data_IF_546634415976
#
_entry.id   IF_546634415976
#
_cell.length_a   1.000
_cell.length_b   1.000
_cell.length_c   1.000
_cell.angle_alpha   90.00
_cell.angle_beta   90.00
_cell.angle_gamma   90.00
#
_symmetry.space_group_name_H-M   'P 1'
#
loop_
_entity.id
_entity.type
_entity.pdbx_description
1 polymer ?
#
# COMPACT_ATOMS: atom_id res chain seq x y z
N UNK A 1 -25.39 -7.16 6.54
CA UNK A 1 -24.12 -6.69 7.28
C UNK A 1 -23.80 -7.66 8.46
N UNK A 2 -22.29 -8.07 8.19
CA UNK A 2 -21.73 -9.08 9.63
C UNK A 2 -22.07 -8.26 10.64
N UNK A 3 -22.05 -8.00 11.48
CA UNK A 3 -21.79 -8.14 13.24
C UNK A 3 -20.54 -7.71 13.55
N UNK A 4 -20.33 -6.32 13.36
CA UNK A 4 -18.45 -5.74 13.58
C UNK A 4 -17.78 -6.16 14.71
N UNK A 5 -16.50 -6.76 15.16
CA UNK A 5 -16.01 -7.35 15.99
C UNK A 5 -15.97 -5.89 17.15
N UNK A 6 -15.72 -6.96 18.43
CA UNK A 6 -15.47 -6.07 19.58
C UNK A 6 -14.01 -5.23 19.38
N UNK A 7 -13.33 -4.43 19.53
CA UNK A 7 -11.81 -4.11 19.80
C UNK A 7 -11.11 -5.09 20.17
N UNK A 8 -11.59 -5.42 20.89
CA UNK A 8 -10.45 -7.07 21.77
C UNK A 8 -10.54 -8.60 20.79
N UNK A 9 -11.62 -8.53 20.40
CA UNK A 9 -11.76 -9.46 19.28
C UNK A 9 -11.08 -8.91 17.67
N UNK A 10 -11.28 -7.85 17.30
CA UNK A 10 -10.85 -7.11 16.49
C UNK A 10 -8.97 -7.38 16.72
N UNK A 11 -8.30 -7.30 18.02
CA UNK A 11 -7.70 -7.39 18.36
C UNK A 11 -6.73 -8.87 17.88
N UNK A 12 -7.81 -9.78 17.96
CA UNK A 12 -7.42 -11.05 18.40
C UNK A 12 -7.22 -11.51 16.61
N UNK A 13 -8.44 -11.01 16.01
CA UNK A 13 -8.19 -11.33 14.77
C UNK A 13 -7.09 -10.92 13.96
N UNK A 14 -6.55 -9.60 14.06
CA UNK A 14 -5.79 -9.34 13.62
C UNK A 14 -3.83 -10.14 13.84
N UNK A 15 -4.28 -10.35 15.29
CA UNK A 15 -3.12 -11.24 15.60
C UNK A 15 -2.89 -12.81 14.95
N UNK A 16 -4.04 -13.30 14.95
CA UNK A 16 -4.19 -14.60 13.97
C UNK A 16 -3.97 -14.41 12.91
N UNK A 17 -4.14 -13.46 12.14
CA UNK A 17 -3.65 -12.73 10.37
C UNK A 17 -2.22 -12.38 10.47
N UNK A 18 -1.53 -12.43 11.56
CA UNK A 18 -0.16 -11.80 11.64
C UNK A 18 0.45 -12.79 12.20
N UNK A 19 0.04 -14.32 12.72
CA UNK A 19 0.77 -15.28 13.02
C UNK A 19 0.96 -16.13 11.75
N UNK A 20 -0.11 -16.05 11.03
CA UNK A 20 -0.49 -16.79 9.77
C UNK A 20 0.32 -15.86 8.20
N UNK A 21 1.56 -15.12 8.62
CA UNK A 21 1.72 -14.04 7.74
C UNK A 21 2.37 -14.60 6.23
N UNK A 22 3.48 -15.94 6.47
CA UNK A 22 4.26 -16.73 6.52
C UNK A 22 3.30 -17.55 4.86
N UNK A 23 2.18 -17.54 5.16
CA UNK A 23 1.25 -18.31 4.42
C UNK A 23 0.63 -16.86 3.18
N UNK A 24 0.54 -15.58 3.62
CA UNK A 24 0.24 -14.58 2.86
C UNK A 24 1.59 -14.39 1.84
N UNK A 25 2.38 -14.88 1.89
CA UNK A 25 3.77 -14.32 0.69
C UNK A 25 3.11 -13.95 -0.48
N UNK A 26 3.71 -13.28 -1.17
CA UNK A 26 2.91 -13.32 -2.61
C UNK A 26 3.29 -13.57 -3.73
N UNK A 27 4.76 -14.74 -3.19
CA UNK A 27 5.18 -15.58 -4.25
C UNK A 27 4.79 -16.93 -3.48
N UNK A 28 4.18 -17.05 -2.85
CA UNK A 28 4.00 -18.43 -2.30
C UNK A 28 2.88 -19.23 -3.43
N UNK A 29 2.30 -20.60 -2.73
CA UNK A 29 1.58 -21.55 -3.39
C UNK A 29 0.21 -20.81 -3.98
N UNK A 30 -0.11 -20.41 -2.71
CA UNK A 30 -1.46 -19.45 -3.35
C UNK A 30 -1.90 -18.36 -3.18
N UNK A 31 -0.79 -17.56 -4.05
CA UNK A 31 -0.24 -17.00 -4.87
C UNK A 31 -0.82 -16.53 -6.62
N UNK A 32 -1.72 -15.69 -7.13
CA UNK A 32 -2.52 -15.81 -8.15
C UNK A 32 -1.51 -16.27 -9.12
N UNK A 33 -0.19 -15.57 -9.08
CA UNK A 33 0.15 -15.85 -9.91
C UNK A 33 0.96 -17.39 -9.87
N UNK A 34 1.24 -18.25 -9.59
CA UNK A 34 1.42 -19.69 -9.44
C UNK A 34 0.22 -20.58 -9.60
N UNK A 35 -1.09 -19.55 -9.81
CA UNK A 35 -2.02 -20.54 -10.88
C UNK A 35 -1.94 -21.01 -11.79
N UNK A 36 -1.59 -21.81 -12.37
CA UNK A 36 -1.49 -22.83 -13.75
C UNK A 36 -2.45 -22.89 -14.30
N UNK A 37 -3.66 -22.57 -14.40
CA UNK A 37 -4.98 -22.21 -14.83
C UNK A 37 -4.47 -20.71 -15.24
N UNK A 38 -4.55 -19.68 -14.62
CA UNK A 38 -4.44 -18.88 -14.92
C UNK A 38 -2.94 -17.82 -15.27
N UNK A 39 -1.87 -18.46 -15.11
CA UNK A 39 -0.57 -17.79 -15.91
C UNK A 39 0.09 -18.94 -16.29
N UNK A 40 0.96 -18.83 -17.43
CA UNK A 40 2.05 -19.66 -18.03
C UNK A 40 3.29 -19.18 -18.22
N UNK A 41 4.23 -19.65 -18.51
CA UNK A 41 5.93 -19.35 -18.43
C UNK A 41 5.75 -19.23 -20.09
N UNK A 42 5.96 -17.98 -20.68
CA UNK A 42 6.53 -17.75 -21.93
C UNK A 42 8.00 -19.10 -21.95
N UNK A 43 8.62 -18.69 -23.54
CA UNK A 43 9.76 -19.20 -23.61
C UNK A 43 11.75 -18.69 -23.23
N UNK A 44 11.29 -17.41 -23.05
CA UNK A 44 12.11 -16.37 -22.24
C UNK A 44 11.66 -16.60 -20.23
N UNK A 45 10.66 -17.55 -20.29
CA UNK A 45 10.40 -17.47 -18.69
C UNK A 45 9.56 -16.34 -17.64
N UNK A 46 8.99 -15.38 -19.09
CA UNK A 46 8.39 -14.32 -18.40
C UNK A 46 7.10 -15.09 -18.32
N UNK A 47 6.29 -14.22 -17.39
CA UNK A 47 5.10 -15.25 -17.04
C UNK A 47 3.91 -14.09 -18.06
N UNK A 48 3.10 -14.99 -18.17
CA UNK A 48 2.02 -14.30 -19.07
C UNK A 48 0.59 -14.73 -18.56
N UNK A 49 -0.32 -14.26 -18.65
CA UNK A 49 -1.84 -14.66 -18.13
C UNK A 49 -2.55 -15.51 -19.74
N UNK A 50 -3.00 -16.52 -18.86
CA UNK A 50 -3.80 -17.14 -19.96
C UNK A 50 -5.09 -16.39 -20.86
N UNK A 51 -5.67 -16.93 -21.52
CA UNK A 51 -6.76 -15.93 -22.32
C UNK A 51 -7.87 -15.93 -21.70
N UNK A 52 -8.33 -16.68 -20.60
CA UNK A 52 -9.28 -16.52 -19.67
C UNK A 52 -8.87 -15.93 -18.45
N UNK A 53 -7.55 -15.75 -18.35
CA UNK A 53 -7.16 -14.17 -17.34
C UNK A 53 -7.18 -13.21 -17.92
N UNK A 54 -6.41 -13.24 -18.80
CA UNK A 54 -6.88 -11.70 -19.99
C UNK A 54 -7.92 -11.06 -19.97
N UNK A 55 -8.87 -11.49 -20.08
CA UNK A 55 -10.24 -11.27 -19.98
C UNK A 55 -10.98 -10.77 -18.94
N UNK A 56 -10.24 -10.87 -17.50
CA UNK A 56 -10.35 -10.18 -16.46
C UNK A 56 -9.45 -9.22 -16.39
N UNK A 57 -8.14 -9.15 -17.12
CA UNK A 57 -7.59 -8.35 -16.95
C UNK A 57 -7.61 -6.90 -18.01
N UNK A 58 -8.57 -7.48 -19.24
CA UNK A 58 -9.23 -6.15 -19.76
C UNK A 58 -10.34 -5.78 -19.03
N UNK A 59 -11.03 -6.31 -18.33
CA UNK A 59 -12.74 -6.13 -17.73
C UNK A 59 -12.11 -5.23 -16.67
N UNK A 60 -11.39 -5.39 -15.87
CA UNK A 60 -10.67 -4.56 -14.69
C UNK A 60 -10.02 -2.90 -15.35
N UNK A 61 -9.12 -3.25 -16.66
CA UNK A 61 -8.80 -2.27 -17.32
C UNK A 61 -9.93 -1.22 -17.66
N UNK A 62 -10.92 -1.78 -18.66
CA UNK A 62 -11.90 -1.54 -18.79
C UNK A 62 -12.83 -0.14 -17.60
N UNK A 63 -13.32 -0.85 -16.72
CA UNK A 63 -13.82 -0.40 -15.52
C UNK A 63 -13.08 0.93 -14.63
N UNK A 64 -11.45 0.63 -14.88
CA UNK A 64 -10.38 1.96 -14.68
C UNK A 64 -10.78 2.65 -14.88
N UNK A 65 -10.61 2.91 -16.81
CA UNK A 65 -10.63 3.76 -17.61
C UNK A 65 -12.25 4.53 -17.80
N UNK A 66 -13.09 3.48 -17.27
CA UNK A 66 -14.56 4.08 -18.11
C UNK A 66 -14.92 4.35 -18.93
N UNK A 67 -15.42 5.85 -18.71
CA UNK A 67 -15.91 7.04 -19.77
C UNK A 67 -14.91 8.22 -20.17
N UNK A 68 -14.09 7.75 -19.63
CA UNK A 68 -12.32 9.04 -19.34
C UNK A 68 -12.19 8.76 -21.26
N UNK A 69 -11.75 9.93 -21.66
CA UNK A 69 -10.87 10.04 -23.08
C UNK A 69 -9.91 11.02 -22.34
N UNK A 70 -9.00 10.97 -23.49
CA UNK A 70 -7.32 11.59 -23.65
C UNK A 70 -7.69 12.98 -23.25
N UNK A 71 -6.89 13.30 -23.37
CA UNK A 71 -6.53 15.14 -22.50
C UNK A 71 -6.53 15.35 -24.07
N UNK A 72 -7.38 16.71 -24.31
CA UNK A 72 -7.60 17.76 -25.47
C UNK A 72 -6.30 18.57 -25.39
N UNK A 73 -5.71 18.40 -24.47
CA UNK A 73 -4.23 19.23 -24.39
C UNK A 73 -3.04 19.01 -23.75
N UNK A 74 -1.98 19.74 -23.12
CA UNK A 74 -1.63 19.15 -22.22
C UNK A 74 -1.94 18.22 -21.02
N UNK A 75 -1.75 16.86 -21.41
CA UNK A 75 -2.07 15.80 -20.20
C UNK A 75 -0.99 16.19 -18.82
N UNK A 76 -1.94 15.57 -18.09
CA UNK A 76 -1.58 15.92 -16.16
C UNK A 76 -1.48 14.91 -15.39
N UNK A 77 -0.10 14.60 -15.03
CA UNK A 77 0.73 13.75 -14.37
C UNK A 77 0.79 14.04 -12.70
N UNK A 78 -0.06 13.38 -12.02
CA UNK A 78 0.10 13.24 -10.82
C UNK A 78 0.86 12.32 -9.83
N UNK A 79 1.98 12.40 -9.86
CA UNK A 79 2.71 11.17 -8.47
C UNK A 79 1.65 11.46 -7.28
N UNK A 80 1.18 10.89 -6.66
CA UNK A 80 0.81 11.11 -4.95
C UNK A 80 1.93 9.90 -4.46
N UNK A 81 2.52 10.40 -3.30
CA UNK A 81 4.16 9.57 -2.67
C UNK A 81 3.53 9.77 -1.57
N UNK A 82 4.02 8.60 -0.87
CA UNK A 82 4.00 8.30 0.58
C UNK A 82 3.54 7.06 1.01
N UNK A 83 4.43 6.74 2.46
CA UNK A 83 4.54 5.07 2.55
C UNK A 83 2.31 4.92 3.35
N UNK A 84 2.50 3.42 3.23
CA UNK A 84 1.49 3.00 3.84
C UNK A 84 1.19 3.73 4.95
N UNK A 85 -0.28 3.72 5.11
CA UNK A 85 -1.37 4.18 6.37
C UNK A 85 -0.88 5.88 6.97
N UNK A 86 -0.16 6.35 5.60
CA UNK A 86 0.14 8.08 5.71
C UNK A 86 -1.06 8.86 5.64
N UNK A 87 -1.85 8.06 4.78
CA UNK A 87 -2.92 9.12 4.47
C UNK A 87 -3.21 9.54 3.17
N UNK A 88 -2.40 8.76 2.29
CA UNK A 88 -2.81 9.48 0.77
C UNK A 88 -3.95 10.08 0.27
N UNK A 89 -4.76 8.72 0.45
CA UNK A 89 -6.47 9.23 -0.38
C UNK A 89 -7.10 9.59 0.55
N UNK A 90 -6.52 10.52 1.53
CA UNK A 90 -7.42 11.30 2.48
C UNK A 90 -7.17 13.24 1.75
N UNK A 91 -5.46 12.88 1.77
CA UNK A 91 -5.02 13.93 0.84
C UNK A 91 -5.30 14.46 -0.85
N UNK A 92 -5.41 13.36 -1.30
CA UNK A 92 -5.80 13.18 -2.66
C UNK A 92 -7.26 14.03 -2.64
N UNK A 93 -7.97 13.40 -2.06
CA UNK A 93 -9.87 13.70 -1.88
C UNK A 93 -9.81 15.13 -1.41
N UNK A 94 -8.69 15.94 -0.42
CA UNK A 94 -8.62 16.97 -0.12
C UNK A 94 -8.43 18.20 -1.02
N UNK A 95 -7.31 17.47 -1.78
CA UNK A 95 -6.43 18.58 -3.27
C UNK A 95 -7.70 18.81 -4.12
N UNK A 96 -8.92 18.23 -3.92
CA UNK A 96 -10.20 18.65 -4.99
C UNK A 96 -11.30 18.73 -4.37
N UNK A 97 -11.15 18.81 -3.02
CA UNK A 97 -12.35 19.46 -2.33
C UNK A 97 -12.28 20.02 -1.75
N UNK A 98 -11.52 20.65 -0.95
CA UNK A 98 -10.59 21.75 -0.14
C UNK A 98 -10.35 22.62 -0.48
N UNK A 99 -10.85 24.01 -0.40
CA UNK A 99 -10.41 25.35 -0.96
C UNK A 99 -9.22 25.54 -0.58
N UNK A 100 -8.85 25.13 0.24
CA UNK A 100 -7.17 26.04 1.43
C UNK A 100 -6.29 24.64 0.90
N UNK A 101 -6.86 23.82 0.31
CA UNK A 101 -5.80 23.11 -0.08
C UNK A 101 -5.91 22.89 -2.09
N UNK A 102 -6.96 23.18 -2.65
CA UNK A 102 -7.10 23.22 -3.79
C UNK A 102 -5.96 24.11 -4.49
N UNK A 103 -5.38 23.04 -5.88
CA UNK A 103 -4.19 23.89 -6.06
C UNK A 103 -3.94 23.47 -7.54
N UNK A 104 -4.66 24.79 -8.14
CA UNK A 104 -4.48 24.65 -9.65
C UNK A 104 -3.26 24.16 -10.85
N UNK A 105 -1.81 24.30 -9.67
CA UNK A 105 -0.86 24.41 -10.41
C UNK A 105 -0.37 22.96 -10.08
N UNK A 106 -1.40 21.97 -8.97
CA UNK A 106 -1.00 20.85 -8.83
C UNK A 106 -2.01 19.93 -9.62
N UNK A 107 -2.97 20.29 -10.20
CA UNK A 107 -4.14 19.24 -10.65
C UNK A 107 -4.61 19.80 -12.17
N UNK A 108 -3.64 21.00 -12.68
CA UNK A 108 -4.22 21.76 -14.45
C UNK A 108 -5.32 22.34 -14.09
N UNK A 109 -5.52 22.62 -13.33
CA UNK A 109 -7.64 23.29 -13.10
C UNK A 109 -8.40 22.21 -13.46
N UNK A 110 -8.71 20.30 -13.46
CA UNK A 110 -9.22 19.57 -13.42
C UNK A 110 -9.87 19.15 -12.01
N UNK A 111 -10.76 18.54 -12.40
CA UNK A 111 -11.54 17.24 -11.54
C UNK A 111 -10.78 15.99 -10.95
N UNK A 112 -11.22 15.67 -9.78
CA UNK A 112 -10.83 14.54 -10.00
C UNK A 112 -11.27 13.00 -11.10
N UNK A 113 -12.13 13.76 -11.72
CA UNK A 113 -13.35 12.55 -12.28
C UNK A 113 -12.37 12.87 -13.81
N UNK A 114 -11.76 13.65 -13.79
CA UNK A 114 -10.99 13.97 -15.21
C UNK A 114 -9.68 13.00 -15.69
N UNK A 115 -9.51 11.95 -14.32
CA UNK A 115 -8.40 11.33 -14.16
C UNK A 115 -8.49 9.66 -14.25
N UNK A 116 -7.74 9.13 -15.03
CA UNK A 116 -7.37 7.93 -14.89
C UNK A 116 -6.72 7.45 -13.51
N UNK A 117 -6.81 7.40 -12.46
CA UNK A 117 -6.70 6.67 -11.10
C UNK A 117 -6.02 5.37 -10.85
N UNK A 118 -4.52 5.25 -11.24
CA UNK A 118 -3.92 4.23 -11.43
C UNK A 118 -3.46 4.10 -9.76
N UNK A 119 -3.88 2.65 -9.15
CA UNK A 119 -4.13 2.00 -7.77
C UNK A 119 -3.89 0.50 -7.71
N UNK A 120 -2.31 0.13 -7.58
CA UNK A 120 -2.42 -1.42 -7.33
C UNK A 120 -3.90 -1.72 -5.99
N UNK A 121 -3.82 -1.23 -5.16
CA UNK A 121 -4.64 -1.56 -4.44
C UNK A 121 -6.15 -1.11 -4.48
N UNK A 122 -6.75 -0.83 -5.17
CA UNK A 122 -8.10 -0.86 -6.24
C UNK A 122 -7.77 -2.01 -6.95
N UNK A 123 -6.73 -2.42 -7.36
CA UNK A 123 -6.95 -3.64 -8.64
C UNK A 123 -7.03 -4.79 -7.69
N UNK A 124 -6.19 -5.25 -6.11
CA UNK A 124 -6.21 -6.03 -5.70
C UNK A 124 -7.73 -6.47 -5.14
N UNK A 125 -8.22 -5.07 -5.04
CA UNK A 125 -9.81 -5.39 -4.27
C UNK A 125 -10.81 -6.10 -5.58
N UNK A 126 -10.62 -5.80 -6.52
CA UNK A 126 -11.60 -5.96 -8.07
C UNK A 126 -11.13 -7.35 -7.80
N UNK A 127 -9.74 -7.34 -7.86
CA UNK A 127 -9.11 -9.41 -8.13
C UNK A 127 -9.69 -9.90 -7.05
N UNK A 128 -9.75 -9.76 -5.73
CA UNK A 128 -10.33 -10.72 -4.78
C UNK A 128 -11.90 -10.40 -4.97
N UNK A 129 -12.68 -9.61 -5.04
CA UNK A 129 -14.18 -9.28 -5.02
C UNK A 129 -14.31 -10.23 -6.46
N UNK A 130 -13.75 -10.04 -7.69
CA UNK A 130 -13.68 -11.35 -8.28
C UNK A 130 -13.85 -13.01 -7.82
N UNK A 131 -12.46 -12.85 -7.50
CA UNK A 131 -12.48 -14.33 -6.45
C UNK A 131 -13.48 -14.95 -5.54
N UNK A 132 -13.87 -13.77 -4.98
CA UNK A 132 -14.98 -14.30 -3.97
C UNK A 132 -16.69 -15.11 -4.88
N UNK A 133 -16.38 -13.98 -6.21
CA UNK A 133 -17.86 -14.28 -7.08
C UNK A 133 -17.76 -15.83 -7.82
N UNK A 134 -16.46 -15.93 -8.36
CA UNK A 134 -16.49 -17.39 -8.85
C UNK A 134 -15.38 -18.54 -7.86
N UNK A 135 -15.95 -18.34 -6.67
CA UNK A 135 -15.25 -19.14 -5.67
C UNK A 135 -13.96 -19.58 -5.75
N UNK A 136 -13.23 -18.83 -6.51
CA UNK A 136 -11.63 -18.86 -6.57
C UNK A 136 -11.11 -18.24 -5.17
N UNK A 137 -11.17 -17.32 -4.52
CA UNK A 137 -10.96 -17.12 -3.30
C UNK A 137 -10.88 -18.48 -2.15
N UNK A 138 -11.87 -19.38 -1.92
CA UNK A 138 -11.53 -20.48 -1.01
C UNK A 138 -11.07 -21.56 -2.03
N UNK A 139 -11.24 -22.26 -2.89
CA UNK A 139 -10.58 -22.66 -3.67
C UNK A 139 -8.93 -22.81 -3.71
N UNK A 140 -8.27 -21.74 -4.26
CA UNK A 140 -7.29 -21.48 -4.33
C UNK A 140 -6.44 -20.46 -3.60
N UNK A 141 -7.10 -19.34 -3.39
CA UNK A 141 -6.33 -18.10 -2.97
C UNK A 141 -6.20 -18.19 -1.47
N UNK A 142 -7.48 -18.72 -0.58
CA UNK A 142 -6.94 -18.65 0.92
C UNK A 142 -6.19 -19.93 1.07
N UNK A 143 -4.93 -19.43 1.99
CA UNK A 143 -4.51 -20.50 2.41
C UNK A 143 -5.15 -22.11 3.07
N UNK A 144 -4.83 -22.65 3.35
CA UNK A 144 -5.05 -24.24 4.38
C UNK A 144 -5.12 -23.70 5.72
N UNK A 145 -3.83 -23.00 6.22
CA UNK A 145 -4.45 -22.65 7.55
C UNK A 145 -5.40 -21.75 8.28
N UNK A 146 -5.80 -20.26 7.25
CA UNK A 146 -6.53 -19.83 7.34
C UNK A 146 -8.12 -20.62 7.32
N UNK A 147 -8.24 -21.28 6.04
CA UNK A 147 -9.33 -22.37 6.52
C UNK A 147 -9.37 -23.42 7.60
N UNK A 148 -8.56 -23.98 8.23
CA UNK A 148 -8.17 -24.34 9.47
C UNK A 148 -9.01 -23.32 10.46
N UNK A 149 -8.54 -21.96 10.76
CA UNK A 149 -9.17 -21.51 11.75
C UNK A 149 -10.56 -20.60 11.01
N UNK A 150 -10.98 -20.70 9.92
CA UNK A 150 -12.50 -20.66 10.18
C UNK A 150 -13.46 -21.86 10.79
N UNK A 151 -12.86 -22.89 10.71
CA UNK A 151 -13.46 -23.90 11.38
C UNK A 151 -13.63 -23.83 12.72
N UNK A 152 -12.67 -23.15 13.37
CA UNK A 152 -12.61 -22.45 14.85
C UNK A 152 -13.70 -21.50 14.63
N UNK A 153 -14.51 -20.97 13.63
CA UNK A 153 -14.96 -19.52 13.86
C UNK A 153 -14.67 -18.35 14.02
N UNK A 154 -13.59 -18.36 13.13
CA UNK A 154 -12.88 -17.21 12.78
C UNK A 154 -12.50 -16.87 11.48
N UNK A 155 -13.83 -15.71 11.03
CA UNK A 155 -14.32 -14.88 9.51
C UNK A 155 -13.09 -14.15 8.61
N UNK A 156 -12.55 -14.37 7.23
CA UNK A 156 -11.89 -13.76 6.83
C UNK A 156 -12.35 -13.15 6.13
N UNK A 157 -12.04 -11.87 6.03
CA UNK A 157 -12.56 -10.88 4.53
C UNK A 157 -11.60 -10.99 3.34
N UNK A 158 -12.08 -10.75 2.56
CA UNK A 158 -11.23 -11.48 1.03
C UNK A 158 -10.10 -10.32 1.02
N UNK A 159 -9.89 -9.33 1.37
CA UNK A 159 -9.16 -8.19 1.46
C UNK A 159 -7.77 -8.51 2.22
N UNK A 160 -8.22 -9.19 3.61
CA UNK A 160 -6.88 -10.06 4.00
C UNK A 160 -5.97 -11.10 3.24
N UNK A 161 -6.51 -11.26 2.09
CA UNK A 161 -5.55 -12.04 1.10
C UNK A 161 -4.64 -10.98 0.27
N UNK A 162 -5.00 -9.87 0.35
CA UNK A 162 -4.32 -8.69 -0.72
C UNK A 162 -2.79 -8.92 -1.02
N UNK A 163 -2.05 -9.59 -0.37
CA UNK A 163 -0.72 -9.89 -0.45
C UNK A 163 -0.46 -11.12 -1.64
N UNK A 164 -1.69 -11.99 -1.70
CA UNK A 164 -2.00 -13.29 -2.46
C UNK A 164 -1.46 -12.79 -3.77
N UNK A 165 -2.66 -11.68 -3.94
CA UNK A 165 -2.53 -11.05 -5.36
C UNK A 165 -2.03 -9.40 -5.53
N UNK A 166 -0.78 -9.78 -5.02
CA UNK A 166 0.32 -8.55 -5.24
C UNK A 166 1.06 -8.06 -6.38
N UNK A 167 1.55 -9.78 -6.89
CA UNK A 167 2.36 -9.44 -8.09
C UNK A 167 1.58 -9.38 -9.23
N UNK A 168 0.19 -9.62 -9.20
CA UNK A 168 -1.29 -9.84 -10.30
C UNK A 168 -1.44 -8.20 -10.81
N UNK A 169 -1.62 -8.09 -9.05
CA UNK A 169 -2.42 -6.22 -9.21
C UNK A 169 -1.05 -5.15 -9.72
N UNK A 170 0.09 -5.91 -9.67
CA UNK A 170 1.39 -4.71 -9.65
C UNK A 170 1.34 -4.76 -11.37
N UNK A 171 1.36 -6.12 -11.92
CA UNK A 171 1.26 -6.12 -13.56
C UNK A 171 0.37 -5.28 -14.17
N UNK A 172 -0.91 -5.58 -13.82
CA UNK A 172 -2.33 -5.04 -14.31
C UNK A 172 -2.03 -3.47 -14.08
N UNK A 173 -1.34 -3.11 -12.73
CA UNK A 173 -1.19 -1.58 -12.64
C UNK A 173 0.20 -0.90 -13.50
N UNK A 174 1.04 -1.69 -13.54
CA UNK A 174 1.74 -1.68 -14.94
C UNK A 174 1.25 -1.45 -16.31
N UNK A 175 0.39 -2.29 -17.05
CA UNK A 175 -0.28 -2.03 -18.47
C UNK A 175 -1.30 -0.76 -17.87
N UNK A 176 -1.90 -0.68 -16.94
CA UNK A 176 -2.67 0.52 -17.13
C UNK A 176 -2.08 1.86 -17.14
N UNK A 177 -0.97 2.08 -16.54
CA UNK A 177 0.14 3.02 -16.36
C UNK A 177 0.90 3.09 -18.17
N UNK A 178 1.23 2.29 -18.58
CA UNK A 178 1.36 1.81 -20.04
C UNK A 178 0.64 2.97 -20.60
N UNK A 179 -0.71 1.90 -20.58
CA UNK A 179 -1.81 2.72 -21.92
C UNK A 179 -2.48 3.73 -21.58
N UNK A 180 -2.77 4.58 -20.02
CA UNK A 180 -2.94 5.67 -20.17
C UNK A 180 -1.93 6.71 -20.49
N UNK A 181 -0.48 6.35 -20.46
CA UNK A 181 0.49 7.98 -21.01
C UNK A 181 0.59 7.51 -22.20
N UNK A 182 0.26 6.01 -22.93
CA UNK A 182 0.63 6.56 -24.26
C UNK A 182 -0.77 6.48 -25.00
N UNK A 183 -1.74 6.52 -24.36
CA UNK A 183 -3.04 7.46 -24.63
C UNK A 183 -2.97 8.70 -24.34
N UNK A 184 -2.18 9.71 -23.54
CA UNK A 184 -2.41 10.79 -23.37
C UNK A 184 -3.59 11.39 -21.81
N UNK A 185 -3.92 10.14 -21.53
CA UNK A 185 -4.56 10.39 -20.42
C UNK A 185 -4.33 11.03 -19.32
N UNK A 186 -5.22 12.12 -18.45
CA UNK A 186 -4.95 12.74 -17.33
C UNK A 186 -4.77 11.51 -16.58
N UNK A 187 -3.51 11.41 -15.54
CA UNK A 187 -3.12 10.12 -14.79
C UNK A 187 -2.89 10.93 -13.13
N UNK A 188 -4.01 9.94 -12.30
CA UNK A 188 -3.00 10.04 -11.44
C UNK A 188 -2.58 8.22 -10.47
N UNK A 189 -0.91 8.64 -10.32
CA UNK A 189 -0.33 7.02 -9.52
C UNK A 189 -0.20 7.37 -8.18
N UNK A 190 -1.01 6.48 -7.36
CA UNK A 190 -1.37 6.34 -6.10
C UNK A 190 0.25 5.37 -5.68
N UNK A 191 1.06 5.86 -5.34
CA UNK A 191 2.18 4.22 -5.22
C UNK A 191 3.09 4.89 -4.09
N UNK A 192 4.06 4.02 -3.70
CA UNK A 192 4.71 4.16 -2.35
C UNK A 192 6.03 5.75 -2.60
N UNK A 193 6.15 5.20 -4.08
CA UNK A 193 7.49 6.26 -4.72
C UNK A 193 8.77 5.92 -3.67
N UNK A 194 9.14 4.58 -2.88
CA UNK A 194 10.40 4.83 -2.23
C UNK A 194 11.43 4.06 -3.00
N UNK A 195 11.66 3.73 -3.97
CA UNK A 195 12.60 3.58 -5.14
C UNK A 195 13.33 4.79 -6.08
N UNK A 196 14.11 5.20 -5.85
CA UNK A 196 14.78 6.74 -6.31
C UNK A 196 14.65 6.03 -7.78
N UNK A 197 15.18 5.27 -8.82
CA UNK A 197 15.06 4.73 -10.07
C UNK A 197 14.16 4.74 -10.74
N UNK A 198 12.87 4.36 -9.86
CA UNK A 198 11.85 3.84 -10.71
C UNK A 198 10.87 4.97 -10.42
N UNK A 199 11.07 6.41 -9.67
CA UNK A 199 10.65 7.30 -9.27
C UNK A 199 10.89 9.04 -10.61
N UNK A 200 11.97 8.22 -11.14
CA UNK A 200 12.86 9.29 -12.27
C UNK A 200 12.33 8.70 -13.87
N UNK A 201 12.67 7.27 -13.46
CA UNK A 201 11.88 6.27 -14.72
C UNK A 201 10.44 7.16 -15.14
N UNK A 202 9.99 7.04 -14.72
CA UNK A 202 8.76 7.38 -14.20
C UNK A 202 8.25 9.05 -14.50
N UNK A 203 8.73 10.20 -14.11
CA UNK A 203 8.76 11.44 -14.21
C UNK A 203 9.55 11.66 -15.41
N UNK A 204 10.76 10.87 -16.29
CA UNK A 204 11.02 11.13 -17.50
C UNK A 204 10.34 10.33 -18.23
N UNK A 205 9.44 9.69 -18.45
CA UNK A 205 8.43 8.80 -19.41
C UNK A 205 7.32 9.66 -19.40
N UNK A 206 7.16 10.37 -18.09
CA UNK A 206 5.52 11.36 -18.72
C UNK A 206 6.38 12.55 -19.38
N UNK A 207 7.63 13.11 -18.81
CA UNK A 207 8.05 14.28 -19.19
C UNK A 207 8.27 13.79 -21.30
N UNK A 208 9.03 12.86 -21.30
CA UNK A 208 8.86 12.55 -22.48
C UNK A 208 7.86 13.01 -23.31
N UNK A 209 6.63 12.81 -22.60
CA UNK A 209 5.47 12.52 -23.35
C UNK A 209 4.44 13.97 -23.47
N UNK A 210 5.62 14.80 -22.67
CA UNK A 210 4.79 16.30 -22.96
C UNK A 210 4.18 16.82 -21.49
N UNK A 211 3.74 15.82 -20.67
CA UNK A 211 3.07 15.66 -19.38
C UNK A 211 3.30 17.01 -18.48
N UNK A 212 2.37 17.76 -18.02
CA UNK A 212 2.96 18.22 -17.08
C UNK A 212 2.90 17.60 -15.75
N UNK A 213 3.58 17.17 -15.09
CA UNK A 213 4.05 16.85 -13.92
C UNK A 213 4.15 16.99 -12.75
N UNK A 214 2.57 16.34 -11.97
CA UNK A 214 2.75 17.46 -10.41
C UNK A 214 3.45 15.98 -9.56
N UNK A 215 4.03 16.81 -8.25
CA UNK A 215 4.27 15.57 -6.70
C UNK A 215 3.49 16.04 -6.12
N UNK A 216 2.69 14.89 -5.26
CA UNK A 216 2.12 15.40 -3.82
C UNK A 216 2.58 14.30 -2.93
N UNK A 217 3.07 14.88 -2.16
CA UNK A 217 3.94 13.60 -0.99
C UNK A 217 3.32 13.82 0.53
N UNK A 218 2.91 13.07 1.32
CA UNK A 218 3.03 12.83 2.26
C UNK A 218 3.88 12.11 3.20
N UNK A 219 4.51 13.17 4.45
CA UNK A 219 5.66 12.88 5.29
C UNK A 219 4.93 12.20 6.50
N UNK A 220 5.21 10.70 6.68
CA UNK A 220 4.99 10.31 7.85
C UNK A 220 6.42 9.45 8.78
N UNK A 221 6.21 9.88 9.68
CA UNK A 221 6.59 8.88 10.50
C UNK A 221 6.74 7.46 10.79
N UNK A 222 7.39 6.33 11.24
CA UNK A 222 7.57 4.97 10.76
C UNK A 222 6.53 4.73 11.61
N UNK A 223 6.68 5.49 13.51
CA UNK A 223 5.62 4.53 14.29
C UNK A 223 3.95 5.18 13.64
N UNK A 224 3.92 6.26 13.55
CA UNK A 224 2.60 7.16 12.65
C UNK A 224 2.47 6.48 11.43
N UNK A 225 3.19 5.72 10.78
CA UNK A 225 2.15 4.45 9.78
C UNK A 225 2.14 3.67 10.07
N UNK A 226 3.05 3.13 11.20
CA UNK A 226 2.68 1.23 11.39
C UNK A 226 0.97 1.62 12.44
N UNK A 227 1.06 2.50 13.38
CA UNK A 227 0.19 3.23 14.13
C UNK A 227 -1.39 3.15 13.01
N UNK A 228 -1.05 3.54 12.00
CA UNK A 228 -2.24 4.41 10.87
C UNK A 228 -2.75 3.08 10.25
N UNK A 229 -2.04 2.01 9.91
CA UNK A 229 -2.17 0.77 9.13
C UNK A 229 -2.84 -0.06 10.52
N UNK A 230 -2.22 -0.48 11.40
CA UNK A 230 -2.91 -0.95 12.73
C UNK A 230 -4.10 0.15 12.43
N UNK A 231 -4.41 0.46 13.05
CA UNK A 231 -5.64 1.17 13.96
C UNK A 231 -7.10 1.04 12.14
N UNK A 232 -6.24 0.93 11.02
CA UNK A 232 -7.48 0.91 9.91
C UNK A 232 -7.94 -0.25 10.23
N UNK A 233 -6.99 -1.06 10.32
CA UNK A 233 -7.43 -2.81 9.78
C UNK A 233 -8.59 -3.11 11.40
N UNK A 234 -7.90 -2.72 12.44
CA UNK A 234 -8.89 -2.92 13.92
C UNK A 234 -10.03 -2.01 13.55
N UNK A 235 -10.34 -0.85 13.03
CA UNK A 235 -11.64 -0.27 12.93
C UNK A 235 -12.87 -0.67 11.67
N UNK A 236 -11.99 -1.59 11.06
CA UNK A 236 -12.62 -1.89 9.51
C UNK A 236 -12.95 -3.16 9.96
N UNK A 237 -12.44 -3.95 10.85
CA UNK A 237 -13.16 -5.11 11.73
C UNK A 237 -14.39 -4.59 12.29
N UNK A 238 -14.16 -3.89 13.43
CA UNK A 238 -14.91 -3.22 14.29
C UNK A 238 -16.36 -2.65 13.39
N UNK A 239 -16.52 -2.53 12.65
CA UNK A 239 -17.31 -1.52 11.71
C UNK A 239 -17.89 -3.05 10.40
N UNK A 240 -17.49 -4.13 11.08
CA UNK A 240 -18.17 -4.83 9.90
C UNK A 240 -17.37 -4.74 8.40
N UNK A 241 -16.66 -3.97 8.43
CA UNK A 241 -16.50 -3.74 6.98
C UNK A 241 -14.69 -5.16 6.28
N UNK A 242 -14.71 -5.08 5.16
CA UNK A 242 -13.55 -5.57 4.64
C UNK A 242 -12.24 -4.86 5.08
N UNK A 243 -11.04 -5.89 6.28
CA UNK A 243 -9.95 -5.48 6.81
C UNK A 243 -9.19 -6.20 5.72
N UNK A 244 -8.10 -4.94 5.87
CA UNK A 244 -6.43 -5.08 4.89
C UNK A 244 -5.72 -5.22 6.11
N UNK A 245 -5.05 -6.29 6.07
CA UNK A 245 -3.31 -6.77 6.77
C UNK A 245 -2.88 -6.06 5.98
N UNK A 246 -1.94 -5.14 6.76
CA UNK A 246 -0.38 -4.58 6.07
C UNK A 246 0.37 -5.19 7.31
N UNK A 247 1.56 -6.28 6.79
CA UNK A 247 3.08 -6.54 7.46
C UNK A 247 3.12 -5.54 7.66
N UNK A 248 4.08 -5.80 9.41
CA UNK A 248 4.99 -4.35 9.52
C UNK A 248 6.25 -4.50 8.86
N UNK A 249 6.84 -5.31 8.66
CA UNK A 249 8.22 -5.36 7.72
C UNK A 249 7.70 -4.53 6.71
N UNK A 250 6.82 -4.98 5.56
CA UNK A 250 6.47 -3.93 4.77
C UNK A 250 7.20 -2.16 5.02
N UNK A 251 5.88 -1.81 6.28
CA UNK A 251 6.02 -0.57 6.33
C UNK A 251 7.54 -0.57 6.87
N UNK A 252 8.10 -0.61 7.39
CA UNK A 252 9.54 -1.13 8.13
C UNK A 252 10.43 -0.60 6.61
N UNK A 253 10.21 -1.41 5.72
CA UNK A 253 11.27 -1.67 4.57
C UNK A 253 10.75 -0.24 3.59
N UNK A 254 10.18 0.75 4.44
CA UNK A 254 9.95 2.34 3.56
C UNK A 254 10.87 3.42 4.26
N UNK A 255 11.80 2.63 5.31
CA UNK A 255 12.31 3.45 6.37
C UNK A 255 14.11 2.73 6.16
N UNK A 256 14.74 3.71 6.27
CA UNK A 256 16.31 3.51 6.67
C UNK A 256 16.58 3.27 7.63
N UNK A 257 17.78 2.34 7.83
CA UNK A 257 18.28 2.22 9.32
C UNK A 257 17.75 3.46 10.35
N UNK A 258 17.98 4.44 10.08
CA UNK A 258 17.86 5.88 10.93
C UNK A 258 16.48 6.28 11.23
N UNK A 259 15.37 5.59 10.60
CA UNK A 259 13.97 5.59 10.39
C UNK A 259 13.71 7.03 9.21
N UNK A 260 14.68 7.29 8.52
CA UNK A 260 14.46 8.14 7.12
C UNK A 260 13.58 7.65 6.22
N UNK A 261 12.29 7.99 6.07
CA UNK A 261 11.20 7.64 4.99
C UNK A 261 12.36 8.05 3.74
N UNK A 262 11.97 6.20 3.05
CA UNK A 262 12.81 6.44 1.82
C UNK A 262 11.99 6.89 0.36
N UNK A 263 10.57 7.09 0.77
CA UNK A 263 9.69 8.05 -0.12
C UNK A 263 10.42 9.33 0.09
N UNK A 264 10.55 9.91 1.79
CA UNK A 264 11.25 11.53 1.20
C UNK A 264 12.55 11.79 0.58
N UNK A 265 13.39 10.40 0.86
CA UNK A 265 14.58 10.46 0.04
C UNK A 265 14.49 10.43 -1.51
N UNK A 266 13.82 9.54 -2.14
CA UNK A 266 13.46 9.51 -3.43
C UNK A 266 12.85 10.48 -4.09
N UNK A 267 11.92 11.44 -4.02
CA UNK A 267 11.03 12.65 -3.71
C UNK A 267 12.39 13.75 -3.70
N UNK A 268 12.93 13.50 -2.69
CA UNK A 268 14.24 15.10 -2.55
C UNK A 268 15.10 14.87 -3.82
N UNK A 269 15.65 13.76 -3.92
CA UNK A 269 16.79 13.47 -5.15
C UNK A 269 16.08 13.57 -6.24
N UNK A 270 14.34 13.41 -6.60
CA UNK A 270 13.97 14.03 -7.75
C UNK A 270 13.92 15.45 -7.93
N UNK A 271 13.43 16.34 -6.75
CA UNK A 271 13.39 17.94 -6.72
C UNK A 271 14.53 18.33 -6.50
N UNK A 272 15.87 17.68 -6.32
CA UNK A 272 16.84 18.63 -6.55
C UNK A 272 17.77 18.54 -7.77
N UNK A 273 17.22 17.82 -8.51
CA UNK A 273 17.93 17.67 -9.62
C UNK A 273 17.66 19.21 -10.43
N UNK A 274 19.65 19.65 -11.07
CA UNK A 274 19.45 20.69 -11.98
C UNK A 274 18.66 20.95 -12.51
N UNK A 275 17.98 19.79 -13.58
CA UNK A 275 17.26 20.11 -14.76
C UNK A 275 15.79 19.19 -14.26
N UNK A 276 15.26 19.38 -12.82
CA UNK A 276 13.98 18.64 -12.25
C UNK A 276 13.13 18.70 -13.72
N UNK A 277 11.99 17.27 -13.78
CA UNK A 277 11.01 17.43 -14.81
C UNK A 277 10.01 17.34 -14.01
N UNK A 278 10.04 17.56 -12.69
CA UNK A 278 8.51 17.93 -12.29
C UNK A 278 7.96 19.40 -12.55
N UNK A 279 6.84 19.74 -12.75
CA UNK A 279 6.46 21.04 -12.71
C UNK A 279 6.05 21.60 -11.51
N UNK A 280 5.13 20.81 -10.46
CA UNK A 280 4.87 21.65 -9.47
C UNK A 280 4.80 20.55 -8.56
N UNK A 281 5.45 21.16 -7.18
CA UNK A 281 4.82 20.15 -5.32
C UNK A 281 4.48 20.36 -4.71
N UNK A 282 3.99 19.35 -3.91
CA UNK A 282 3.21 19.51 -2.64
C UNK A 282 3.67 18.56 -1.79
N UNK A 283 4.17 19.16 -0.51
CA UNK A 283 4.47 18.03 0.64
C UNK A 283 3.99 18.86 1.76
N UNK A 284 3.16 17.61 2.79
CA UNK A 284 2.44 17.86 4.05
C UNK A 284 2.64 16.28 4.74
N UNK A 285 2.55 16.73 6.11
CA UNK A 285 2.67 15.89 7.42
C UNK A 285 1.47 14.61 7.55
N UNK A 286 1.18 13.77 7.77
CA UNK A 286 0.47 12.96 8.00
C UNK A 286 -0.13 13.41 9.12
N UNK A 287 0.01 13.72 10.08
CA UNK A 287 -0.18 14.68 11.62
C UNK A 287 -1.34 15.60 11.60
N UNK A 288 -0.88 16.38 10.03
CA UNK A 288 -1.64 17.50 10.15
C UNK A 288 -3.14 17.38 9.55
N UNK A 289 -2.72 16.39 8.49
CA UNK A 289 -4.20 15.85 8.03
C UNK A 289 -5.09 15.63 8.73
N UNK A 290 -5.01 14.95 10.37
CA UNK A 290 -5.79 14.52 10.81
C UNK A 290 -6.45 15.52 11.96
N UNK A 291 -5.32 16.24 12.57
CA UNK A 291 -5.62 17.53 13.09
C UNK A 291 -6.58 18.84 12.60
N UNK A 292 -7.32 19.14 13.84
CA UNK A 292 -7.71 20.40 13.63
C UNK A 292 -6.81 21.62 12.89
N UNK A 293 -5.56 21.65 12.94
CA UNK A 293 -4.81 22.90 12.53
C UNK A 293 -4.37 22.69 11.29
N UNK A 294 -4.29 23.96 10.67
CA UNK A 294 -4.07 24.37 9.51
C UNK A 294 -2.70 23.26 9.35
N UNK A 295 -2.97 22.27 7.75
CA UNK A 295 -1.99 21.41 6.74
C UNK A 295 -0.44 22.40 7.01
N UNK A 296 0.69 22.25 7.17
CA UNK A 296 2.15 22.22 6.96
C UNK A 296 2.15 21.86 5.29
N UNK A 297 2.36 22.64 4.56
CA UNK A 297 2.38 22.42 3.27
C UNK A 297 3.92 23.12 2.96
N UNK A 298 4.52 22.11 1.96
CA UNK A 298 5.81 22.91 1.38
C UNK A 298 4.82 22.84 -0.10
N UNK A 299 5.22 23.68 -0.77
CA UNK A 299 4.81 23.88 -2.63
C UNK A 299 6.09 24.26 -2.98
N UNK A 300 6.16 23.78 -3.71
CA UNK A 300 6.87 23.95 -5.13
C UNK A 300 6.84 24.16 -6.50
N UNK A 301 7.15 25.28 -7.23
CA UNK A 301 7.15 25.70 -8.22
C UNK A 301 8.49 25.41 -9.51
N UNK A 302 8.44 24.92 -10.45
CA UNK A 302 9.82 24.77 -11.27
C UNK A 302 9.96 26.13 -11.99
N UNK A 303 10.98 27.21 -12.31
CA UNK A 303 11.34 27.81 -13.21
C UNK A 303 11.70 27.39 -14.67
N UNK A 304 12.06 28.94 -14.88
CA UNK A 304 12.53 28.38 -16.87
C UNK A 304 13.54 27.79 -17.16
N UNK A 305 14.46 28.12 -15.85
CA UNK A 305 15.94 27.44 -16.06
C UNK A 305 15.83 26.09 -15.76
N UNK A 306 14.83 25.60 -15.50
CA UNK A 306 14.49 24.01 -14.52
C UNK A 306 14.72 23.99 -13.37
N UNK A 307 15.22 24.53 -12.56
CA UNK A 307 15.17 24.98 -10.91
C UNK A 307 14.08 24.49 -10.54
N UNK A 308 13.26 23.87 -9.27
CA UNK A 308 12.23 23.75 -8.17
C UNK A 308 12.56 24.38 -7.17
N UNK A 309 11.82 25.75 -7.25
CA UNK A 309 11.68 26.58 -6.26
C UNK A 309 10.36 25.98 -5.12
N UNK A 310 10.74 25.50 -3.82
CA UNK A 310 10.00 25.21 -3.29
C UNK A 310 9.95 26.23 -1.73
N UNK A 311 8.76 26.77 -2.06
CA UNK A 311 7.93 27.67 -0.83
C UNK A 311 7.50 26.79 0.12
N UNK A 312 8.19 27.26 1.60
CA UNK A 312 7.72 26.27 3.06
C UNK A 312 6.76 27.30 3.62
N UNK A 313 5.20 26.81 3.70
CA UNK A 313 4.43 27.29 4.89
C UNK A 313 5.26 26.64 6.28
N UNK A 314 6.47 25.29 5.73
CA UNK A 314 7.12 24.69 6.44
C UNK A 314 8.59 25.34 6.37
N UNK A 315 8.78 26.73 7.29
CA UNK A 315 9.82 27.22 7.26
C UNK A 315 11.16 27.00 6.07
N UNK A 316 11.92 27.53 5.41
CA UNK A 316 12.54 26.90 4.52
C UNK A 316 13.87 25.84 4.63
N UNK A 317 13.25 25.08 3.80
CA UNK A 317 13.95 23.79 3.37
C UNK A 317 15.29 23.20 3.04
N UNK A 318 16.08 24.46 3.11
CA UNK A 318 17.70 24.12 3.19
C UNK A 318 18.18 24.43 4.48
N UNK A 319 17.54 25.32 5.08
CA UNK A 319 17.86 25.16 6.86
C UNK A 319 17.09 24.43 7.81
N UNK A 320 16.16 24.01 7.46
CA UNK A 320 14.67 22.99 7.48
C UNK A 320 15.35 21.61 7.28
N UNK A 321 15.93 21.15 6.34
CA UNK A 321 16.38 19.77 6.13
C UNK A 321 17.22 19.50 7.81
N UNK A 322 18.02 20.26 7.94
CA UNK A 322 19.00 20.30 9.21
C UNK A 322 17.85 20.27 10.34
N UNK A 323 17.16 21.35 10.87
CA UNK A 323 16.19 21.07 11.60
C UNK A 323 15.17 19.80 11.69
N UNK A 324 15.23 19.64 10.47
CA UNK A 324 13.56 18.64 9.99
C UNK A 324 14.82 16.74 10.68
N UNK A 325 16.09 17.09 10.06
CA UNK A 325 17.07 16.43 10.43
C UNK A 325 17.07 16.39 12.60
N UNK A 326 16.93 17.06 12.73
CA UNK A 326 17.18 16.99 13.97
C UNK A 326 15.20 16.29 14.88
N UNK A 327 14.56 17.13 13.79
CA UNK A 327 13.30 16.49 14.56
C UNK A 327 13.03 15.36 14.63
N UNK A 328 13.68 14.85 13.22
CA UNK A 328 13.45 13.48 13.13
C UNK A 328 14.56 12.48 13.73
N UNK A 329 15.59 13.40 14.09
CA UNK A 329 17.09 12.71 14.39
C UNK A 329 16.28 12.69 16.29
N UNK A 330 15.63 13.02 17.01
CA UNK A 330 15.21 13.34 18.13
C UNK A 330 13.67 12.44 18.56
N UNK A 331 12.86 12.39 17.39
CA UNK A 331 11.66 11.27 17.73
C UNK A 331 12.28 10.08 17.22
N UNK A 332 13.09 9.58 16.15
CA UNK A 332 14.83 8.51 16.82
C UNK A 332 14.97 8.06 17.92
N UNK A 333 15.14 9.04 18.63
CA UNK A 333 15.67 8.88 20.03
C UNK A 333 14.84 8.73 20.77
N UNK A 334 13.32 9.45 20.89
CA UNK A 334 12.59 8.56 21.76
C UNK A 334 12.05 7.36 20.98
N UNK A 335 12.10 6.76 20.29
CA UNK A 335 11.76 5.15 19.86
C UNK A 335 12.26 4.24 20.59
N UNK A 336 11.75 3.16 21.36
CA UNK A 336 12.23 2.53 22.01
C UNK A 336 13.60 1.42 21.09
N UNK A 337 14.81 1.60 21.71
CA UNK A 337 16.04 1.02 21.24
C UNK A 337 15.32 -0.70 20.90
N UNK A 338 14.84 -1.07 21.37
CA UNK A 338 13.70 -2.08 20.27
C UNK A 338 13.63 -2.16 19.14
N UNK A 339 12.74 -1.26 19.07
CA UNK A 339 12.08 -0.79 17.43
C UNK A 339 13.22 -0.67 16.58
N UNK A 340 14.46 0.26 16.60
CA UNK A 340 15.27 0.53 15.84
C UNK A 340 16.25 -0.41 15.92
N UNK A 341 16.53 -1.92 16.21
CA UNK A 341 17.28 -3.18 16.62
C UNK A 341 16.80 -4.52 15.63
N UNK A 342 15.80 -4.33 15.40
CA UNK A 342 14.57 -5.07 15.29
C UNK A 342 14.02 -6.84 16.34
N UNK A 343 14.55 -5.92 17.00
CA UNK A 343 14.15 -7.45 18.28
C UNK A 343 12.51 -7.25 18.38
N UNK A 344 12.17 -8.08 18.66
CA UNK A 344 11.20 -8.40 18.93
C UNK A 344 10.61 -8.13 20.58
N UNK A 345 10.00 -6.72 20.39
CA UNK A 345 9.70 -6.22 22.10
C UNK A 345 8.95 -6.89 22.97
N UNK A 346 9.53 -7.84 24.13
CA UNK A 346 9.21 -8.75 25.13
C UNK A 346 7.59 -7.90 25.34
N UNK A 347 6.38 -8.03 25.68
CA UNK A 347 5.64 -7.53 25.76
C UNK A 347 5.17 -7.75 27.65
N UNK A 348 5.98 -6.26 28.09
CA UNK A 348 5.63 -6.28 29.64
C UNK A 348 4.66 -5.52 29.89
N UNK A 349 3.43 -6.09 29.19
CA UNK A 349 2.47 -6.25 30.30
C UNK A 349 2.15 -7.62 31.39
N UNK A 350 1.78 -6.45 32.36
CA UNK A 350 1.74 -7.76 33.73
C UNK A 350 0.63 -8.18 33.68
N UNK A 351 0.27 -9.26 33.09
CA UNK A 351 -0.19 -10.52 32.62
C UNK A 351 -1.04 -10.36 34.18
N UNK A 352 -2.40 -10.35 34.03
CA UNK A 352 -3.23 -10.66 35.21
C UNK A 352 -3.56 -11.87 35.22
N UNK A 353 -2.98 -12.45 36.85
CA UNK A 353 -2.63 -13.56 36.67
C UNK A 353 -4.05 -14.28 37.56
N UNK A 354 -4.99 -13.42 36.88
CA UNK A 354 -6.62 -14.54 37.23
C UNK A 354 -7.54 -14.42 36.14
N UNK A 355 -7.04 -15.49 34.90
CA UNK A 355 -7.63 -15.73 34.41
C UNK A 355 -7.51 -17.22 33.96
N UNK A 356 -8.02 -18.06 34.93
CA UNK A 356 -7.89 -19.71 35.26
C UNK A 356 -8.57 -20.48 34.02
N UNK A 357 -7.66 -21.88 33.58
CA UNK A 357 -8.07 -22.18 32.36
C UNK A 357 -8.84 -22.09 31.24
N UNK A 358 -8.20 -22.47 30.43
CA UNK A 358 -8.46 -23.17 29.27
C UNK A 358 -7.40 -23.90 28.29
N UNK A 359 -7.87 -25.17 27.90
CA UNK A 359 -7.64 -26.23 26.64
C UNK A 359 -6.32 -26.19 26.45
N UNK A 360 -5.92 -27.02 27.23
CA UNK A 360 -4.85 -28.41 26.86
C UNK A 360 -5.30 -29.38 25.47
N UNK A 361 -4.50 -29.25 24.73
CA UNK A 361 -4.88 -29.97 23.60
C UNK A 361 -5.15 -31.42 23.83
N UNK A 362 -5.68 -32.92 23.39
CA UNK A 362 -4.91 -34.01 23.26
C UNK A 362 -4.14 -34.00 22.80
N UNK A 363 -2.79 -34.54 23.97
CA UNK A 363 -1.83 -35.46 23.52
C UNK A 363 -2.40 -37.19 23.09
N UNK A 364 -2.34 -37.56 22.23
CA UNK A 364 -2.42 -38.35 21.66
C UNK A 364 -1.04 -39.52 21.48
N UNK A 365 -0.69 -40.02 21.95
CA UNK A 365 0.49 -41.05 21.92
C UNK A 365 0.25 -42.33 21.05
N UNK A 366 0.77 -42.74 20.31
CA UNK A 366 0.98 -43.59 19.73
C UNK A 366 0.96 -45.07 20.20
N UNK A 367 -0.40 -45.66 20.04
CA UNK A 367 -0.13 -47.55 20.66
C UNK A 367 0.24 -48.18 19.29
N UNK A 368 1.84 -48.84 20.11
CA UNK A 368 2.55 -49.52 19.35
C UNK A 368 1.41 -51.31 19.29
N UNK A 369 1.38 -51.56 18.74
CA UNK A 369 0.78 -53.00 18.39
C UNK A 369 0.95 -53.86 17.51
N UNK A 370 1.05 -54.99 17.68
CA UNK A 370 2.04 -55.85 17.96
C UNK A 370 1.45 -56.92 16.01
N UNK A 371 2.25 -57.09 15.24
CA UNK A 371 2.49 -58.63 14.34
C UNK A 371 1.20 -59.56 14.19
N UNK A 372 0.71 -59.56 13.31
CA UNK A 372 0.51 -61.28 13.30
C UNK A 372 0.78 -61.68 11.64
N UNK A 373 1.73 -62.52 11.48
CA UNK A 373 1.75 -63.10 10.33
C UNK A 373 0.61 -64.38 9.92
N UNK A 374 0.22 -63.63 8.79
CA UNK A 374 -0.41 -65.00 8.10
C UNK A 374 -0.30 -65.25 6.77
N UNK A 375 0.09 -66.47 6.04
CA UNK A 375 0.70 -66.97 5.04
C UNK A 375 -0.83 -66.98 3.88
N UNK A 376 -0.92 -65.95 2.76
CA UNK A 376 -1.20 -67.18 1.66
C UNK A 376 -0.79 -66.53 0.01
#
# INVERSE_FOLDING_TARGET
MEKGLSRENAVAHYNATRDHKSDLNPKGPNATINNPDWYTKNQKGKLEPTPQRQVLRDSITEKIFGELKPSQGTPVGILLAGPPGAGKSTLLKKLFEDENLANPNITGGLKLEDFVVIDADNVKTMLLEQASKDGSLDSFIKPASFKALEDFGVSFSPLEFASLVHEESSMIAHDLRQNAIAGGYNVIFDQVCSNPKKVDDLVEQLSTKGYYVSVVEIHADYNFSEQSAFNRTIHALQDGRSARYVPTEVIKDMYDERGFSKVRSSIQNLLDKKMCKVSAYIGCYAQDLRSKLPLKLAKGLRSKDGTMHVENGLQNTRSDGELEKEKYLKNIQMLPKAALQGKPQKDTNPVNKNAGSVLKAPTSKPSADKSNNIKR
#
